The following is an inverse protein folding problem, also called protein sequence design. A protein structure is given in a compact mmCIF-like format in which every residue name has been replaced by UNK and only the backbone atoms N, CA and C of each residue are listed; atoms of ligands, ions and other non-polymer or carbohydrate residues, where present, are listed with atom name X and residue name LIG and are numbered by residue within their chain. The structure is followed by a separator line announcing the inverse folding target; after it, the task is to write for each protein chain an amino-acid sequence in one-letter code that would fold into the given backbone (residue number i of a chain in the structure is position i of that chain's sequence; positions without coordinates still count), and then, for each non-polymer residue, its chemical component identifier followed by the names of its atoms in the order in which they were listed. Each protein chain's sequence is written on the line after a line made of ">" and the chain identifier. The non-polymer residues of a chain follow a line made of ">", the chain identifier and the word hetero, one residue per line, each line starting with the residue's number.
data_IF_194065568770
#
_entry.id   IF_194065568770
#
_cell.length_a   1.000
_cell.length_b   1.000
_cell.length_c   1.000
_cell.angle_alpha   90.00
_cell.angle_beta   90.00
_cell.angle_gamma   90.00
#
_symmetry.space_group_name_H-M   'P 1'
#
loop_
_entity.id
_entity.type
_entity.pdbx_description
1 polymer ?
#
# COMPACT_ATOMS: atom_id res chain seq x y z
N UNK A 1 -32.10 -18.37 -27.94
CA UNK A 1 -31.22 -18.88 -26.49
C UNK A 1 -29.80 -18.80 -27.00
N UNK A 2 -29.43 -17.88 -26.02
CA UNK A 2 -27.65 -17.72 -26.11
C UNK A 2 -27.02 -18.80 -25.70
N UNK A 3 -26.44 -19.07 -26.38
CA UNK A 3 -25.51 -19.84 -25.74
C UNK A 3 -24.64 -19.76 -24.67
N UNK A 4 -24.20 -20.52 -23.76
CA UNK A 4 -23.48 -20.63 -22.64
C UNK A 4 -22.14 -19.94 -23.22
N UNK A 5 -21.37 -18.82 -23.23
CA UNK A 5 -20.15 -18.48 -24.02
C UNK A 5 -18.92 -19.63 -23.11
N UNK A 6 -18.45 -20.52 -23.49
CA UNK A 6 -17.40 -21.18 -23.03
C UNK A 6 -15.87 -20.80 -22.64
N UNK A 7 -14.90 -20.20 -21.52
CA UNK A 7 -14.15 -19.53 -21.76
C UNK A 7 -13.11 -20.45 -21.38
N UNK A 8 -11.69 -20.48 -22.05
CA UNK A 8 -10.63 -20.71 -21.19
C UNK A 8 -10.00 -20.65 -19.77
N UNK A 9 -9.72 -21.50 -19.04
CA UNK A 9 -9.35 -21.39 -17.98
C UNK A 9 -8.24 -20.01 -18.22
N UNK A 10 -7.48 -19.87 -18.98
CA UNK A 10 -6.82 -19.01 -19.41
C UNK A 10 -7.30 -17.17 -19.35
N UNK A 11 -8.56 -17.64 -20.07
CA UNK A 11 -9.14 -16.33 -20.39
C UNK A 11 -10.04 -15.96 -18.82
N UNK A 12 -10.45 -17.06 -18.07
CA UNK A 12 -11.28 -16.30 -16.95
C UNK A 12 -10.20 -16.14 -15.95
N UNK A 13 -8.93 -17.04 -15.93
CA UNK A 13 -8.03 -15.83 -14.60
C UNK A 13 -7.86 -14.45 -15.37
N UNK A 14 -7.39 -14.30 -16.53
CA UNK A 14 -7.06 -13.08 -17.04
C UNK A 14 -8.50 -12.02 -16.76
N UNK A 15 -9.76 -12.83 -16.82
CA UNK A 15 -10.71 -11.35 -16.24
C UNK A 15 -11.08 -11.77 -15.02
N UNK A 16 -10.84 -12.33 -14.10
CA UNK A 16 -10.59 -12.42 -12.71
C UNK A 16 -9.84 -11.37 -12.08
N UNK A 17 -8.30 -11.47 -13.14
CA UNK A 17 -7.52 -10.42 -12.51
C UNK A 17 -7.92 -8.65 -13.01
N UNK A 18 -8.49 -8.93 -14.07
CA UNK A 18 -8.71 -7.17 -14.81
C UNK A 18 -9.85 -6.79 -13.64
N UNK A 19 -10.77 -7.83 -13.67
CA UNK A 19 -12.23 -7.48 -12.43
C UNK A 19 -11.60 -7.09 -11.28
N UNK A 20 -10.54 -7.47 -10.22
CA UNK A 20 -10.37 -7.26 -9.30
C UNK A 20 -9.44 -5.71 -9.24
N UNK A 21 -8.95 -5.51 -10.35
CA UNK A 21 -8.19 -4.26 -10.19
C UNK A 21 -9.43 -3.11 -10.86
N UNK A 22 -10.00 -3.64 -11.51
CA UNK A 22 -11.27 -2.32 -11.43
C UNK A 22 -11.71 -2.53 -10.36
N UNK A 23 -11.98 -3.17 -9.46
CA UNK A 23 -12.41 -3.23 -8.34
C UNK A 23 -12.10 -2.13 -7.19
N UNK A 24 -10.63 -2.51 -7.04
CA UNK A 24 -9.69 -1.67 -6.76
C UNK A 24 -9.77 -0.39 -6.90
N UNK A 25 -9.56 0.35 -8.14
CA UNK A 25 -9.76 1.25 -8.60
C UNK A 25 -11.34 2.05 -8.11
N UNK A 26 -12.28 1.45 -8.25
CA UNK A 26 -13.66 1.34 -7.54
C UNK A 26 -13.51 2.04 -6.29
N UNK A 27 -12.90 1.40 -5.48
CA UNK A 27 -12.53 1.37 -4.22
C UNK A 27 -11.69 2.73 -3.89
N UNK A 28 -10.56 2.63 -4.27
CA UNK A 28 -10.05 4.04 -4.31
C UNK A 28 -10.15 5.28 -5.18
N UNK A 29 -11.43 4.82 -5.82
CA UNK A 29 -12.03 6.62 -6.35
C UNK A 29 -13.02 6.80 -5.26
N UNK A 30 -13.59 6.03 -4.78
CA UNK A 30 -14.65 6.12 -3.64
C UNK A 30 -14.39 6.68 -1.76
N UNK A 31 -12.96 5.80 -1.87
CA UNK A 31 -11.86 6.66 -0.85
C UNK A 31 -11.63 8.48 -1.11
N UNK A 32 -11.08 8.67 -2.23
CA UNK A 32 -11.32 10.11 -2.63
C UNK A 32 -12.50 10.95 -2.42
N UNK A 33 -13.82 10.60 -2.63
CA UNK A 33 -15.02 11.30 -2.94
C UNK A 33 -15.05 11.25 -1.10
N UNK A 34 -14.83 10.25 -0.33
CA UNK A 34 -15.19 10.07 0.94
C UNK A 34 -13.97 11.43 1.58
N UNK A 35 -12.78 11.38 1.56
CA UNK A 35 -11.57 11.88 2.68
C UNK A 35 -11.93 13.76 2.09
N UNK A 36 -12.59 14.08 0.88
CA UNK A 36 -12.53 15.24 0.72
C UNK A 36 -11.18 16.00 0.64
N UNK A 37 -11.09 17.29 0.83
CA UNK A 37 -9.64 18.50 0.65
C UNK A 37 -8.87 17.74 1.99
N UNK A 38 -7.70 17.23 0.83
CA UNK A 38 -6.78 16.85 2.11
C UNK A 38 -5.47 17.55 2.17
N UNK A 39 -4.85 17.91 3.14
CA UNK A 39 -3.36 18.74 3.16
C UNK A 39 -2.38 17.79 4.08
N UNK A 40 -1.62 17.50 3.26
CA UNK A 40 -0.30 16.40 3.43
C UNK A 40 0.53 17.30 3.40
N UNK A 41 2.06 16.99 3.61
CA UNK A 41 3.06 18.15 4.00
C UNK A 41 4.02 18.81 3.08
N UNK A 42 3.76 18.16 1.80
CA UNK A 42 4.19 18.87 1.07
C UNK A 42 2.82 18.89 -0.38
N UNK A 43 1.67 18.29 -0.52
CA UNK A 43 0.82 18.61 -0.85
C UNK A 43 -0.53 18.82 -0.55
N UNK A 44 -1.58 19.81 -1.57
CA UNK A 44 -2.51 20.08 -1.15
C UNK A 44 -3.57 19.57 -2.11
N UNK A 45 -4.46 18.76 -1.89
CA UNK A 45 -5.52 18.20 -2.66
C UNK A 45 -6.97 19.29 -2.49
N UNK A 46 -7.34 20.04 -3.72
CA UNK A 46 -8.37 20.55 -3.46
C UNK A 46 -9.33 19.90 -4.14
N UNK A 47 -10.46 19.50 -3.06
CA UNK A 47 -12.01 19.16 -3.45
C UNK A 47 -12.60 19.79 -4.31
N UNK A 48 -13.00 20.06 -5.33
CA UNK A 48 -14.08 20.58 -6.81
C UNK A 48 -15.24 19.88 -6.73
N UNK A 49 -15.45 19.02 -6.64
CA UNK A 49 -16.40 18.03 -6.71
C UNK A 49 -17.65 18.29 -5.56
N UNK A 50 -18.54 18.95 -6.71
CA UNK A 50 -19.80 19.19 -5.73
C UNK A 50 -20.99 17.79 -5.53
N UNK A 51 -21.66 18.25 -4.35
CA UNK A 51 -22.46 17.02 -3.42
C UNK A 51 -23.25 16.27 -4.55
N UNK A 52 -23.53 16.68 -5.55
CA UNK A 52 -24.61 16.21 -6.97
C UNK A 52 -23.77 15.34 -7.65
N UNK A 53 -22.56 15.68 -8.25
CA UNK A 53 -21.48 15.36 -8.74
C UNK A 53 -21.05 14.16 -8.48
N UNK A 54 -20.57 14.31 -6.49
CA UNK A 54 -20.48 13.17 -6.08
C UNK A 54 -21.47 11.89 -5.74
N UNK A 55 -22.68 12.18 -5.61
CA UNK A 55 -23.97 11.85 -5.70
C UNK A 55 -23.96 10.90 -7.03
N UNK A 56 -23.94 11.32 -8.08
CA UNK A 56 -23.75 10.93 -9.79
C UNK A 56 -23.01 9.45 -9.70
N UNK A 57 -21.54 10.56 -9.35
CA UNK A 57 -20.62 8.82 -9.45
C UNK A 57 -20.62 7.93 -8.17
N UNK A 58 -21.29 8.18 -6.90
CA UNK A 58 -21.79 6.68 -6.37
C UNK A 58 -22.52 5.95 -6.81
N UNK A 59 -23.74 6.50 -7.25
CA UNK A 59 -24.55 5.82 -8.46
C UNK A 59 -23.91 5.23 -9.58
N UNK A 60 -23.28 6.00 -10.36
CA UNK A 60 -22.11 4.61 -11.13
C UNK A 60 -21.21 3.73 -10.72
N UNK A 61 -20.54 4.12 -9.41
CA UNK A 61 -19.35 2.66 -9.04
C UNK A 61 -20.56 2.42 -8.81
N UNK A 62 -21.30 1.96 -7.91
CA UNK A 62 -22.31 0.92 -7.65
C UNK A 62 -22.85 -0.10 -8.76
N UNK A 63 -23.28 0.88 -9.71
CA UNK A 63 -23.75 0.13 -11.30
C UNK A 63 -22.70 -0.68 -11.37
N UNK A 64 -20.93 -0.24 -11.44
CA UNK A 64 -20.57 -0.88 -11.81
C UNK A 64 -20.17 -2.36 -11.26
N UNK A 65 -19.78 -2.15 -10.32
CA UNK A 65 -19.75 -2.93 -9.21
C UNK A 65 -20.73 -4.17 -9.52
N UNK A 66 -22.02 -3.96 -9.78
CA UNK A 66 -23.34 -4.33 -10.12
C UNK A 66 -22.93 -5.55 -11.15
N UNK A 67 -22.65 -4.66 -12.22
CA UNK A 67 -22.63 -5.35 -13.75
C UNK A 67 -21.20 -6.18 -13.43
N UNK A 68 -19.80 -5.76 -12.85
CA UNK A 68 -18.67 -6.56 -12.76
C UNK A 68 -19.43 -8.18 -11.86
N UNK A 69 -20.58 -7.98 -10.65
CA UNK A 69 -20.55 -9.04 -10.15
C UNK A 69 -21.64 -10.39 -11.23
N UNK A 70 -22.49 -9.12 -11.76
CA UNK A 70 -22.94 -10.18 -12.72
C UNK A 70 -22.16 -10.87 -13.85
N UNK A 71 -21.17 -9.95 -14.50
CA UNK A 71 -20.44 -10.93 -15.56
C UNK A 71 -19.49 -12.10 -14.81
N UNK A 72 -18.81 -11.95 -13.36
CA UNK A 72 -18.37 -12.76 -12.51
C UNK A 72 -19.00 -13.89 -12.40
N UNK A 73 -20.40 -13.93 -12.02
CA UNK A 73 -21.09 -15.29 -11.75
C UNK A 73 -21.67 -15.78 -13.55
N UNK A 74 -21.92 -15.07 -14.25
CA UNK A 74 -22.12 -15.61 -15.84
C UNK A 74 -20.95 -16.34 -16.01
N UNK A 75 -19.75 -16.09 -15.99
CA UNK A 75 -18.36 -16.39 -16.28
C UNK A 75 -17.92 -17.19 -15.61
N UNK A 76 -18.34 -17.55 -14.49
CA UNK A 76 -17.79 -18.22 -13.76
C UNK A 76 -16.30 -18.06 -12.90
N UNK A 77 -16.32 -16.69 -13.00
CA UNK A 77 -14.92 -16.13 -12.46
C UNK A 77 -14.76 -16.69 -11.11
N UNK A 78 -13.58 -17.15 -10.71
CA UNK A 78 -12.57 -17.78 -9.15
C UNK A 78 -12.28 -16.14 -8.41
N UNK A 79 -12.64 -15.74 -7.54
CA UNK A 79 -12.02 -14.84 -6.46
C UNK A 79 -10.45 -15.40 -6.16
N UNK A 80 -9.90 -14.21 -6.51
CA UNK A 80 -8.47 -14.49 -6.02
C UNK A 80 -8.53 -13.87 -4.56
N UNK A 81 -7.84 -14.62 -3.83
CA UNK A 81 -7.40 -13.99 -2.01
C UNK A 81 -6.11 -13.28 -2.60
N UNK A 82 -6.07 -11.79 -1.70
CA UNK A 82 -5.04 -11.22 -2.17
C UNK A 82 -4.81 -10.82 -0.41
N UNK A 83 -3.56 -10.73 0.23
CA UNK A 83 -2.92 -10.97 1.60
C UNK A 83 -2.69 -9.26 1.92
N UNK A 84 -3.31 -8.80 2.34
CA UNK A 84 -3.41 -6.89 2.35
C UNK A 84 -2.00 -6.76 3.24
N UNK A 85 -1.24 -8.12 4.31
CA UNK A 85 -0.57 -7.76 4.80
C UNK A 85 1.21 -7.93 3.50
N UNK A 86 1.03 -8.89 2.87
CA UNK A 86 2.42 -9.14 1.75
C UNK A 86 1.45 -7.23 1.08
N UNK A 87 0.52 -6.89 0.49
CA UNK A 87 0.12 -5.62 -0.17
C UNK A 87 1.36 -4.79 0.65
N UNK A 88 0.85 -4.38 1.68
CA UNK A 88 1.30 -3.22 2.85
C UNK A 88 2.79 -3.50 3.17
N UNK A 89 3.49 -4.64 2.32
CA UNK A 89 4.90 -5.11 2.92
C UNK A 89 5.93 -4.63 1.41
N UNK A 90 5.14 -5.08 0.42
CA UNK A 90 5.32 -4.43 -0.75
C UNK A 90 5.61 -2.96 -1.08
N UNK A 91 4.24 -2.15 -0.32
CA UNK A 91 4.17 -0.57 -0.34
C UNK A 91 5.45 -0.24 0.55
N UNK A 92 5.27 -0.82 1.81
CA UNK A 92 6.70 -0.28 2.45
C UNK A 92 7.90 -0.86 1.86
N UNK A 93 8.58 -1.48 1.45
CA UNK A 93 9.46 -1.90 0.21
C UNK A 93 9.94 -0.77 -0.77
N UNK A 94 8.41 -0.60 -1.29
CA UNK A 94 8.87 0.74 -2.15
C UNK A 94 9.24 1.96 -1.68
N UNK A 95 8.69 2.10 -0.68
CA UNK A 95 8.72 3.49 -0.10
C UNK A 95 9.97 2.99 0.40
N UNK A 96 10.61 2.68 1.21
CA UNK A 96 12.18 2.11 1.34
C UNK A 96 13.10 2.76 0.19
N UNK A 97 12.98 2.02 -0.91
CA UNK A 97 13.57 1.95 -2.06
C UNK A 97 13.74 3.56 -2.53
N UNK A 98 12.23 4.27 -2.31
CA UNK A 98 12.25 5.45 -2.58
C UNK A 98 13.25 6.83 -1.43
N UNK A 99 13.16 6.29 -0.36
CA UNK A 99 13.97 7.45 1.01
C UNK A 99 15.45 7.11 0.20
N UNK A 100 15.63 5.46 0.01
CA UNK A 100 16.97 5.24 -0.33
C UNK A 100 18.03 5.31 -1.07
N UNK A 101 16.97 6.57 -2.29
CA UNK A 101 17.78 6.94 -3.37
C UNK A 101 17.32 8.68 -3.20
N UNK A 102 16.81 9.33 -2.23
CA UNK A 102 16.56 10.13 -1.51
C UNK A 102 17.75 10.39 -0.60
N UNK A 103 18.73 9.87 0.04
CA UNK A 103 19.94 10.47 0.40
C UNK A 103 21.04 11.17 -0.17
N UNK A 104 21.25 12.25 0.36
CA UNK A 104 22.24 13.71 0.04
C UNK A 104 23.42 12.76 -0.55
N UNK A 105 24.37 11.71 -0.31
CA UNK A 105 25.64 11.21 -1.39
C UNK A 105 24.99 10.50 -2.85
N UNK A 106 23.46 10.20 -2.96
CA UNK A 106 22.79 9.92 -4.32
C UNK A 106 22.61 11.00 -4.85
N UNK A 107 22.02 12.31 -4.43
CA UNK A 107 21.80 13.24 -5.26
C UNK A 107 22.61 14.06 -6.36
N UNK A 108 23.64 13.61 -6.19
CA UNK A 108 24.61 14.00 -7.01
C UNK A 108 24.23 14.59 -8.57
N UNK A 109 23.48 13.91 -9.40
CA UNK A 109 22.96 14.29 -10.33
C UNK A 109 22.05 15.27 -10.54
N UNK A 110 21.91 16.00 -9.69
CA UNK A 110 20.90 16.85 -9.51
C UNK A 110 21.62 18.65 -9.24
N UNK A 111 22.94 18.34 -9.10
CA UNK A 111 24.39 19.41 -9.28
C UNK A 111 24.88 19.36 -7.95
N UNK A 112 25.77 19.82 -7.56
CA UNK A 112 26.64 19.94 -6.27
C UNK A 112 25.94 20.76 -5.05
N UNK A 113 25.52 19.78 -3.80
CA UNK A 113 24.77 19.95 -2.73
C UNK A 113 25.80 20.51 -1.81
N UNK A 114 25.52 21.77 -1.08
CA UNK A 114 26.51 22.47 -0.33
C UNK A 114 26.78 21.17 0.78
N UNK A 115 27.54 21.85 1.74
CA UNK A 115 28.03 20.74 2.93
C UNK A 115 27.13 20.87 3.99
N UNK A 116 26.31 22.57 3.96
CA UNK A 116 25.35 22.92 4.24
C UNK A 116 24.26 22.00 4.54
N UNK A 117 23.65 22.08 3.99
CA UNK A 117 22.66 21.03 2.80
C UNK A 117 22.74 19.68 2.91
N UNK A 118 23.72 19.26 3.01
CA UNK A 118 24.02 17.90 3.01
C UNK A 118 23.52 17.19 4.83
N UNK A 119 24.51 17.72 5.51
CA UNK A 119 24.39 17.77 7.22
C UNK A 119 22.96 18.13 7.41
N UNK A 120 22.49 18.71 6.90
CA UNK A 120 20.78 19.00 7.48
C UNK A 120 19.95 17.49 6.83
N UNK A 121 20.13 17.41 5.75
CA UNK A 121 18.79 16.48 5.46
C UNK A 121 19.45 14.90 5.55
N UNK A 122 21.03 14.56 5.92
CA UNK A 122 21.09 13.31 6.61
C UNK A 122 20.71 13.03 7.32
N UNK A 123 20.94 13.63 8.86
CA UNK A 123 19.80 12.31 9.58
C UNK A 123 18.25 12.82 9.31
N UNK A 124 17.51 13.71 9.26
CA UNK A 124 16.26 13.59 8.63
C UNK A 124 15.58 12.14 7.93
N UNK A 125 16.38 12.31 6.64
CA UNK A 125 16.35 11.13 5.77
C UNK A 125 16.35 9.69 6.04
N UNK A 126 17.83 9.81 7.23
CA UNK A 126 17.85 8.57 8.34
C UNK A 126 16.61 8.00 8.98
N UNK A 127 15.84 9.04 9.74
CA UNK A 127 15.07 8.46 10.52
C UNK A 127 13.90 8.57 9.67
N UNK A 128 13.11 8.62 8.43
CA UNK A 128 12.35 8.58 7.81
C UNK A 128 12.68 7.09 7.19
N UNK A 129 14.02 6.80 6.68
CA UNK A 129 14.30 5.12 6.58
C UNK A 129 13.88 3.94 7.71
N UNK A 130 14.49 4.60 8.82
CA UNK A 130 13.96 3.69 10.07
C UNK A 130 12.82 3.77 10.60
N UNK A 131 12.08 4.15 10.37
CA UNK A 131 10.14 3.93 10.28
C UNK A 131 10.12 3.43 9.41
N UNK A 132 9.84 3.56 7.96
CA UNK A 132 9.44 2.33 7.06
C UNK A 132 9.82 1.36 7.16
N UNK A 133 11.30 0.75 8.04
CA UNK A 133 11.95 -0.14 8.33
C UNK A 133 11.14 -0.91 9.56
N UNK A 134 10.46 -0.51 10.40
CA UNK A 134 10.01 -0.30 12.05
C UNK A 134 8.49 -1.21 11.29
N UNK A 135 7.96 -0.18 11.07
CA UNK A 135 6.50 -1.00 9.91
C UNK A 135 6.93 -1.74 9.16
N UNK A 136 8.03 -1.96 8.48
CA UNK A 136 8.13 -3.79 7.97
C UNK A 136 8.26 -4.89 8.96
N UNK A 137 8.96 -4.43 10.06
CA UNK A 137 9.44 -5.14 10.88
C UNK A 137 8.21 -5.68 12.08
N UNK A 138 7.59 -4.77 11.89
CA UNK A 138 5.97 -5.34 12.51
C UNK A 138 5.08 -6.36 11.70
N UNK A 139 4.98 -5.84 10.70
CA UNK A 139 4.69 -6.73 9.76
C UNK A 139 5.38 -8.28 9.41
N UNK A 140 6.35 -8.12 9.40
CA UNK A 140 7.47 -9.72 9.54
C UNK A 140 7.08 -10.36 10.53
N UNK A 141 6.70 -10.13 11.74
CA UNK A 141 6.37 -10.68 13.12
C UNK A 141 7.02 -11.21 13.82
N UNK A 142 8.55 -10.24 13.96
CA UNK A 142 9.41 -10.55 14.54
C UNK A 142 9.33 -9.35 16.06
N UNK A 143 8.35 -9.05 16.19
CA UNK A 143 7.65 -8.20 17.54
C UNK A 143 7.57 -8.67 18.83
N UNK A 144 8.88 -8.80 19.32
CA UNK A 144 8.83 -9.64 20.59
C UNK A 144 9.78 -10.83 21.47
N UNK A 145 11.60 -10.86 20.89
CA UNK A 145 12.33 -11.11 21.75
C UNK A 145 12.97 -10.27 21.89
N UNK A 146 13.21 -8.82 22.65
CA UNK A 146 14.01 -8.18 23.57
C UNK A 146 13.46 -7.39 24.97
N UNK A 147 13.26 -8.63 25.80
CA UNK A 147 13.45 -8.36 27.43
C UNK A 147 13.38 -9.67 27.62
N UNK A 148 14.78 -10.26 28.43
CA UNK A 148 15.48 -11.18 28.80
C UNK A 148 16.72 -11.25 28.78
N UNK A 149 17.70 -10.13 29.38
CA UNK A 149 19.04 -10.53 29.80
C UNK A 149 18.72 -9.50 31.37
N UNK A 150 18.54 -10.37 32.43
CA UNK A 150 18.95 -10.08 33.62
C UNK A 150 19.27 -11.64 34.19
N UNK A 151 20.49 -12.12 34.34
CA UNK A 151 20.74 -12.76 35.54
C UNK A 151 20.66 -14.21 35.34
N UNK A 152 21.80 -14.96 34.68
CA UNK A 152 22.43 -16.01 35.39
C UNK A 152 23.87 -15.58 36.25
N UNK A 153 23.15 -15.78 37.33
CA UNK A 153 24.42 -15.76 38.70
C UNK A 153 24.16 -16.96 39.11
N UNK A 154 25.52 -17.89 38.89
CA UNK A 154 25.43 -19.11 39.75
C UNK A 154 24.81 -20.02 40.40
N UNK A 155 25.31 -21.06 40.95
CA UNK A 155 24.83 -22.31 41.37
C UNK A 155 25.94 -22.39 42.61
N UNK A 156 25.07 -23.36 43.75
CA UNK A 156 25.58 -23.79 45.17
C UNK A 156 27.27 -24.24 45.15
N UNK A 157 27.85 -23.55 46.53
CA UNK A 157 28.64 -24.87 47.13
C UNK A 157 28.22 -24.74 48.38
N UNK A 158 28.06 -25.89 49.05
CA UNK A 158 28.21 -26.27 49.79
C UNK A 158 29.38 -26.36 50.32
N UNK A 159 29.04 -26.17 51.68
CA UNK A 159 29.79 -26.75 53.08
C UNK A 159 29.08 -26.32 54.63
#
# INVERSE_FOLDING_TARGET
>A
MSHPIKLSANHRRVLAVRFSQLEERLIEIESLLNIGSEKTVFLRRVDKITSDEKERIYKLLNRTREEIRKLGESLSLDVSEESNRAHIQSLLALMWSDLQDTRPEKLTGYGNMSQEAFSLLTAPIQKLINLIQEMSLVLSGKAGVADEVQGCEDDPQST
#
